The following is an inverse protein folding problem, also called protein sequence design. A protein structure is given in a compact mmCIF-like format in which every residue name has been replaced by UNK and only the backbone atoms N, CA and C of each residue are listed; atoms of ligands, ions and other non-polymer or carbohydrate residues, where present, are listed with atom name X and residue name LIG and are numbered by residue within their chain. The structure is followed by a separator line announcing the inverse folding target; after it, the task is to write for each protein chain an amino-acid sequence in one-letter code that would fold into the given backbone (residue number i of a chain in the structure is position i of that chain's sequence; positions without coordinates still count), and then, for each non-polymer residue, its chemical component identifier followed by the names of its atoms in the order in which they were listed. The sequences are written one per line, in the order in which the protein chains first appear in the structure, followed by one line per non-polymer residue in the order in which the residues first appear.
data_IF_868880464111
#
_entry.id   IF_868880464111
#
_cell.length_a   1.000
_cell.length_b   1.000
_cell.length_c   1.000
_cell.angle_alpha   90.00
_cell.angle_beta   90.00
_cell.angle_gamma   90.00
#
_symmetry.space_group_name_H-M   'P 1'
#
loop_
_entity.id
_entity.type
_entity.pdbx_description
1 polymer ?
#
# COMPACT_ATOMS: atom_id res chain seq x y z
N UNK A 1 -7.32 23.58 22.96
CA UNK A 1 -7.99 22.70 22.19
C UNK A 1 -8.40 23.59 21.02
N UNK A 2 -8.79 24.29 20.74
CA UNK A 2 -8.83 25.32 19.84
C UNK A 2 -8.03 25.51 18.68
N UNK A 3 -6.92 26.14 19.06
CA UNK A 3 -5.27 26.12 18.78
C UNK A 3 -4.78 24.96 18.28
N UNK A 4 -4.81 23.55 19.00
CA UNK A 4 -4.20 22.68 18.82
C UNK A 4 -5.08 21.67 17.95
N UNK A 5 -6.41 21.82 17.69
CA UNK A 5 -7.20 20.62 16.73
C UNK A 5 -7.71 21.38 15.73
N UNK A 6 -8.38 22.36 16.09
CA UNK A 6 -8.88 22.89 14.62
C UNK A 6 -8.15 23.66 13.98
N UNK A 7 -7.16 24.69 14.57
CA UNK A 7 -6.26 25.65 13.75
C UNK A 7 -5.45 24.57 12.75
N UNK A 8 -5.22 23.61 13.07
CA UNK A 8 -4.19 22.55 12.61
C UNK A 8 -4.79 21.91 11.55
N UNK A 9 -6.44 21.76 11.41
CA UNK A 9 -7.17 21.41 10.29
C UNK A 9 -7.35 22.21 8.88
N UNK A 10 -7.56 23.56 9.70
CA UNK A 10 -8.05 24.75 8.39
C UNK A 10 -6.48 25.63 8.14
N UNK A 11 -5.57 25.58 8.46
CA UNK A 11 -4.35 26.23 8.81
C UNK A 11 -2.96 25.46 8.95
N UNK A 12 -2.35 24.96 8.12
CA UNK A 12 -0.63 24.68 7.82
C UNK A 12 -0.28 25.20 8.92
N UNK A 13 0.44 24.37 10.08
CA UNK A 13 1.11 25.47 10.66
C UNK A 13 2.30 26.17 10.62
N UNK A 14 3.29 27.03 10.61
CA UNK A 14 3.89 28.03 10.73
C UNK A 14 4.68 27.31 10.02
N UNK A 15 5.32 27.87 8.85
CA UNK A 15 6.36 27.08 8.07
C UNK A 15 6.05 25.70 7.68
N UNK A 16 4.64 24.89 7.50
CA UNK A 16 4.35 24.30 6.32
C UNK A 16 3.70 24.60 5.43
N UNK A 17 4.46 23.82 3.92
CA UNK A 17 3.39 24.45 2.78
C UNK A 17 2.21 23.30 2.75
N UNK A 18 0.83 24.00 2.14
CA UNK A 18 -0.38 23.37 1.48
C UNK A 18 -0.33 22.28 1.26
N UNK A 19 0.06 20.83 1.87
CA UNK A 19 -0.05 20.09 0.67
C UNK A 19 -1.34 19.52 -0.04
N UNK A 20 -0.87 19.09 -1.15
CA UNK A 20 -1.97 18.75 -2.13
C UNK A 20 -3.33 17.58 -2.10
N UNK A 21 -4.52 18.00 -2.11
CA UNK A 21 -5.20 16.95 -1.40
C UNK A 21 -5.12 15.58 -2.12
N UNK A 22 -4.55 15.36 -3.35
CA UNK A 22 -4.27 13.80 -3.80
C UNK A 22 -3.18 13.27 -3.17
N UNK A 23 -2.35 13.82 -1.60
CA UNK A 23 -1.40 13.47 -1.09
C UNK A 23 -1.31 11.81 -0.97
N UNK A 24 -2.71 11.83 -0.25
CA UNK A 24 -2.81 10.13 0.26
C UNK A 24 -2.96 9.05 -0.58
N UNK A 25 -3.45 9.54 -1.93
CA UNK A 25 -3.31 8.78 -2.77
C UNK A 25 -1.64 7.77 -2.75
N UNK A 26 -0.96 8.17 -3.50
CA UNK A 26 0.33 7.57 -3.35
C UNK A 26 0.79 7.01 -1.98
N UNK A 27 0.65 7.68 -0.71
CA UNK A 27 0.30 7.27 0.68
C UNK A 27 -0.52 5.56 1.25
N UNK A 28 -1.14 5.63 0.32
CA UNK A 28 -2.11 4.46 0.34
C UNK A 28 -1.35 3.26 -0.42
N UNK A 29 -1.37 3.73 -1.72
CA UNK A 29 -0.28 2.77 -2.32
C UNK A 29 0.69 2.45 -2.15
N UNK A 30 1.50 3.28 -1.34
CA UNK A 30 2.88 2.72 -1.02
C UNK A 30 3.01 2.11 0.27
N UNK A 31 1.52 2.40 1.30
CA UNK A 31 1.67 1.55 2.49
C UNK A 31 0.91 0.47 2.51
N UNK A 32 0.18 0.26 0.82
CA UNK A 32 -0.23 -1.09 1.00
C UNK A 32 0.79 -2.03 0.18
N UNK A 33 1.72 -1.48 -0.24
CA UNK A 33 2.84 -2.46 -0.64
C UNK A 33 3.13 -3.90 0.23
N UNK A 34 3.31 -4.57 -0.51
CA UNK A 34 3.34 -5.34 -1.94
C UNK A 34 1.90 -5.64 -2.42
N UNK A 35 0.97 -5.68 -1.52
CA UNK A 35 -0.51 -5.61 -2.26
C UNK A 35 -1.36 -4.90 -3.12
N UNK A 36 -0.98 -3.63 -3.10
CA UNK A 36 -0.98 -2.40 -4.41
C UNK A 36 -1.09 -2.90 -5.61
N UNK A 37 -0.43 -3.91 -5.70
CA UNK A 37 -0.25 -4.56 -7.10
C UNK A 37 -1.31 -5.38 -7.71
N UNK A 38 -2.13 -6.70 -6.32
CA UNK A 38 -3.48 -6.93 -6.39
C UNK A 38 -4.48 -6.22 -6.75
N UNK A 39 -4.82 -4.94 -6.31
CA UNK A 39 -6.13 -3.90 -6.44
C UNK A 39 -6.87 -3.70 -8.07
N UNK A 40 -6.19 -4.30 -9.10
CA UNK A 40 -7.04 -4.33 -9.80
C UNK A 40 -7.45 -5.50 -10.35
N UNK A 41 -7.12 -6.69 -9.60
CA UNK A 41 -7.62 -7.84 -9.65
C UNK A 41 -8.90 -8.03 -8.31
N UNK A 42 -8.83 -7.26 -7.53
CA UNK A 42 -9.35 -7.15 -6.28
C UNK A 42 -11.02 -6.23 -6.58
N UNK A 43 -10.77 -5.57 -7.60
CA UNK A 43 -11.87 -4.40 -7.93
C UNK A 43 -13.11 -5.13 -8.27
N UNK A 44 -14.31 -5.24 -7.20
CA UNK A 44 -15.38 -6.15 -7.08
C UNK A 44 -16.00 -6.49 -8.55
N UNK A 45 -16.27 -6.93 -9.78
CA UNK A 45 -16.97 -7.17 -11.07
C UNK A 45 -18.51 -6.22 -10.58
N UNK A 46 -18.91 -5.69 -11.11
CA UNK A 46 -20.15 -4.73 -10.95
C UNK A 46 -21.23 -5.46 -10.52
N UNK A 47 -21.19 -6.52 -10.75
CA UNK A 47 -22.59 -7.68 -10.98
C UNK A 47 -22.95 -8.70 -9.91
N UNK A 48 -22.75 -8.74 -8.62
CA UNK A 48 -23.68 -9.91 -8.07
C UNK A 48 -23.66 -9.91 -6.47
N UNK A 49 -22.13 -9.00 -5.71
CA UNK A 49 -21.91 -9.23 -4.60
C UNK A 49 -21.38 -7.88 -3.65
N UNK A 50 -20.74 -7.16 -4.75
CA UNK A 50 -20.00 -6.17 -4.39
C UNK A 50 -20.74 -5.15 -3.45
N UNK A 51 -21.16 -4.31 -3.64
CA UNK A 51 -21.95 -2.98 -3.27
C UNK A 51 -23.34 -3.79 -2.93
N UNK A 52 -23.33 -4.56 -3.26
CA UNK A 52 -25.30 -5.15 -2.88
C UNK A 52 -24.67 -5.61 -0.95
N UNK A 53 -23.83 -6.19 -0.84
CA UNK A 53 -23.14 -6.88 0.25
C UNK A 53 -23.31 -5.64 1.64
N UNK A 54 -24.01 -5.73 2.27
CA UNK A 54 -24.09 -4.32 3.80
C UNK A 54 -22.51 -4.48 4.23
N UNK A 55 -21.99 -5.06 4.83
CA UNK A 55 -20.81 -5.54 4.68
C UNK A 55 -19.57 -4.84 4.04
N UNK A 56 -19.70 -5.23 2.23
CA UNK A 56 -18.78 -4.23 1.68
C UNK A 56 -19.52 -2.33 1.55
N UNK A 57 -20.52 -2.35 1.31
CA UNK A 57 -21.17 -0.77 1.71
C UNK A 57 -20.39 0.02 2.88
N UNK A 58 -20.41 -0.84 3.68
CA UNK A 58 -19.80 -0.41 5.27
C UNK A 58 -18.14 -0.13 5.61
N UNK A 59 -17.68 -1.36 4.65
CA UNK A 59 -16.28 -0.83 4.49
C UNK A 59 -15.55 0.05 3.56
N UNK A 60 -16.70 0.51 2.38
CA UNK A 60 -16.27 1.71 1.94
C UNK A 60 -16.58 2.59 2.29
N UNK A 61 -17.68 2.78 2.90
CA UNK A 61 -17.82 4.57 3.81
C UNK A 61 -17.09 4.41 4.76
N UNK A 62 -16.44 3.27 5.73
CA UNK A 62 -15.37 3.90 6.34
C UNK A 62 -13.95 4.01 5.74
N UNK A 63 -14.15 3.42 4.72
CA UNK A 63 -13.08 3.85 3.98
C UNK A 63 -12.57 5.25 3.55
N UNK A 64 -14.15 5.48 2.77
CA UNK A 64 -13.99 6.81 2.04
C UNK A 64 -14.09 8.08 2.76
N UNK A 65 -14.76 7.84 4.58
CA UNK A 65 -14.88 8.91 5.45
C UNK A 65 -13.57 9.55 5.80
N UNK A 66 -12.67 8.90 6.53
CA UNK A 66 -11.49 8.92 6.78
C UNK A 66 -10.45 9.86 5.90
N UNK A 67 -10.72 8.88 4.93
CA UNK A 67 -9.91 9.45 2.99
C UNK A 67 -10.26 10.63 3.24
N UNK A 68 -12.15 11.22 2.77
CA UNK A 68 -12.35 12.46 1.97
C UNK A 68 -12.20 13.51 3.22
N UNK A 69 -12.14 13.07 4.55
CA UNK A 69 -11.86 13.73 5.44
C UNK A 69 -10.41 14.49 6.03
N UNK A 70 -9.53 13.91 5.64
CA UNK A 70 -8.27 13.97 5.89
C UNK A 70 -7.59 14.58 4.67
N UNK A 71 -8.08 14.15 3.17
CA UNK A 71 -7.76 14.94 2.00
C UNK A 71 -8.48 16.05 2.17
N UNK A 72 -9.29 16.31 2.62
CA UNK A 72 -9.97 18.52 2.19
C UNK A 72 -8.99 19.08 3.89
N UNK A 73 -8.40 18.20 4.66
CA UNK A 73 -7.73 18.84 5.62
C UNK A 73 -6.58 19.78 4.95
N UNK A 74 -6.18 20.90 5.48
CA UNK A 74 -4.79 21.52 5.29
C UNK A 74 -3.41 21.00 5.63
N UNK A 75 -3.43 21.11 7.35
CA UNK A 75 -2.72 20.35 7.76
C UNK A 75 -2.35 18.47 7.95
N UNK A 76 -1.81 18.13 6.46
CA UNK A 76 -1.41 17.04 6.22
C UNK A 76 -0.41 16.28 7.21
N UNK A 77 -0.73 14.93 7.32
CA UNK A 77 0.61 13.98 8.32
C UNK A 77 0.24 12.50 7.65
N UNK A 78 1.02 12.28 7.36
CA UNK A 78 1.21 10.40 6.33
C UNK A 78 0.64 9.77 7.90
N UNK A 79 0.51 9.27 8.78
CA UNK A 79 -0.37 8.82 9.64
C UNK A 79 -1.55 9.37 9.61
N UNK A 80 -2.10 10.02 8.93
CA UNK A 80 -3.37 10.54 9.53
C UNK A 80 -4.49 9.57 8.78
N UNK A 81 -3.62 9.00 7.70
CA UNK A 81 -4.63 7.87 6.95
C UNK A 81 -4.70 6.70 7.32
N UNK A 82 -3.74 6.03 8.35
CA UNK A 82 -3.95 4.94 8.79
C UNK A 82 -5.15 4.47 9.08
N UNK A 83 -6.12 5.26 9.29
CA UNK A 83 -7.59 4.49 9.50
C UNK A 83 -8.30 3.93 8.31
N UNK A 84 -7.44 3.96 6.78
CA UNK A 84 -8.10 3.95 5.84
C UNK A 84 -7.99 2.34 5.22
N UNK A 85 -6.71 1.94 6.57
CA UNK A 85 -5.85 0.58 5.82
C UNK A 85 -7.32 -0.54 7.06
N UNK A 86 -7.89 -0.33 7.59
CA UNK A 86 -7.98 -2.00 7.97
C UNK A 86 -9.07 -1.73 7.02
N UNK A 87 -10.41 -0.91 6.84
CA UNK A 87 -11.30 -0.84 5.77
C UNK A 87 -10.42 -1.59 4.17
N UNK A 88 -9.56 -0.95 3.63
CA UNK A 88 -8.83 -1.50 2.49
C UNK A 88 -8.69 -3.02 2.85
N UNK A 89 -8.12 -3.54 3.65
CA UNK A 89 -8.19 -4.96 3.76
C UNK A 89 -9.41 -5.66 4.00
N UNK A 90 -10.32 -5.22 4.09
CA UNK A 90 -11.37 -6.20 4.20
C UNK A 90 -12.21 -6.01 2.62
N UNK A 91 -11.73 -5.06 1.61
CA UNK A 91 -12.11 -4.91 0.69
C UNK A 91 -11.38 -5.64 -0.04
N UNK A 92 -9.82 -5.17 0.03
CA UNK A 92 -9.01 -6.35 -0.67
C UNK A 92 -9.52 -8.06 -0.75
N UNK A 93 -10.00 -8.32 0.34
CA UNK A 93 -10.19 -9.70 0.65
C UNK A 93 -11.51 -10.03 0.32
N UNK A 94 -12.26 -9.45 0.38
CA UNK A 94 -13.67 -9.54 -0.42
C UNK A 94 -13.80 -9.66 -1.93
N UNK A 95 -13.01 -8.62 -2.61
CA UNK A 95 -12.79 -8.44 -3.85
C UNK A 95 -11.73 -10.12 -4.17
N UNK A 96 -10.47 -10.66 -3.51
CA UNK A 96 -10.00 -11.89 -3.84
C UNK A 96 -10.95 -13.24 -3.64
N UNK A 97 -11.65 -13.29 -2.67
CA UNK A 97 -12.62 -14.40 -2.64
C UNK A 97 -13.53 -14.61 -3.67
N UNK A 98 -14.13 -13.23 -3.97
CA UNK A 98 -14.69 -13.29 -5.74
C UNK A 98 -14.25 -13.20 -6.81
N UNK A 99 -12.94 -13.22 -7.13
CA UNK A 99 -12.09 -13.63 -7.57
C UNK A 99 -11.82 -15.10 -7.81
N UNK A 100 -11.44 -15.72 -6.88
CA UNK A 100 -10.74 -17.01 -6.70
C UNK A 100 -12.67 -17.80 -7.36
N UNK A 101 -13.42 -17.51 -6.94
CA UNK A 101 -15.01 -18.05 -7.13
C UNK A 101 -15.28 -17.92 -8.39
N UNK A 102 -14.31 -17.39 -9.43
CA UNK A 102 -14.65 -17.13 -10.94
C UNK A 102 -13.79 -17.77 -11.61
N UNK A 103 -12.79 -18.60 -11.24
CA UNK A 103 -11.60 -18.72 -11.51
C UNK A 103 -11.11 -18.09 -12.80
N UNK A 104 -10.58 -16.61 -12.58
CA UNK A 104 -10.42 -15.90 -14.29
C UNK A 104 -8.81 -15.85 -13.64
N UNK A 105 -8.07 -16.63 -13.58
CA UNK A 105 -6.48 -16.78 -13.59
C UNK A 105 -5.27 -15.57 -14.02
N UNK A 106 -5.80 -15.34 -15.46
CA UNK A 106 -5.18 -14.17 -16.21
C UNK A 106 -4.91 -12.97 -15.18
N UNK A 107 -5.73 -12.26 -14.20
CA UNK A 107 -5.92 -11.03 -13.59
C UNK A 107 -4.89 -11.62 -12.36
N UNK A 108 -4.85 -12.65 -11.73
CA UNK A 108 -4.27 -13.01 -10.55
C UNK A 108 -2.98 -13.47 -10.90
N UNK A 109 -2.25 -13.74 -12.22
CA UNK A 109 -1.16 -14.34 -12.54
C UNK A 109 -0.26 -12.96 -13.02
N UNK A 110 -0.67 -11.92 -13.85
CA UNK A 110 -0.44 -10.84 -13.82
C UNK A 110 0.02 -9.96 -12.72
N UNK A 111 -1.15 -9.82 -11.61
CA UNK A 111 -0.99 -8.89 -10.40
C UNK A 111 0.29 -9.73 -9.70
N UNK A 112 0.26 -11.09 -9.84
CA UNK A 112 1.69 -11.86 -9.08
C UNK A 112 2.74 -11.63 -9.70
N UNK A 113 2.90 -11.66 -10.97
CA UNK A 113 3.99 -11.56 -11.61
C UNK A 113 4.55 -9.79 -11.61
N UNK A 114 3.71 -8.53 -11.59
CA UNK A 114 3.74 -7.48 -11.12
C UNK A 114 4.80 -7.56 -9.88
N UNK A 115 4.14 -8.31 -8.27
CA UNK A 115 4.47 -8.11 -7.78
C UNK A 115 5.80 -8.92 -7.38
N UNK A 116 5.90 -10.07 -7.51
CA UNK A 116 7.29 -10.91 -7.80
C UNK A 116 8.32 -9.41 -8.59
N UNK A 117 8.20 -9.39 -9.89
CA UNK A 117 9.05 -8.32 -10.07
C UNK A 117 9.49 -6.53 -9.40
N UNK A 118 8.28 -6.28 -8.54
CA UNK A 118 8.61 -5.57 -7.78
C UNK A 118 9.77 -6.17 -6.02
N UNK A 119 9.29 -7.38 -5.87
CA UNK A 119 10.22 -7.78 -4.97
C UNK A 119 11.64 -7.80 -5.12
N UNK A 120 12.00 -8.30 -6.69
CA UNK A 120 13.04 -8.78 -7.28
C UNK A 120 13.78 -6.97 -7.37
N UNK A 121 13.05 -6.39 -7.96
CA UNK A 121 13.57 -5.07 -8.14
C UNK A 121 14.10 -4.36 -6.78
N UNK A 122 13.02 -4.55 -5.54
CA UNK A 122 14.03 -4.13 -4.59
C UNK A 122 14.68 -4.82 -3.79
N UNK A 123 14.96 -6.08 -4.36
CA UNK A 123 16.11 -6.66 -3.72
C UNK A 123 17.55 -6.28 -4.47
N UNK A 124 17.29 -5.99 -6.02
CA UNK A 124 18.41 -5.30 -6.73
C UNK A 124 18.86 -4.23 -6.57
N UNK A 125 18.07 -2.92 -6.14
CA UNK A 125 18.63 -1.97 -5.05
C UNK A 125 19.09 -2.12 -3.36
N UNK A 126 18.41 -3.25 -3.08
CA UNK A 126 19.33 -2.97 -1.78
C UNK A 126 20.39 -3.82 -2.47
N UNK A 127 20.73 -4.73 -2.94
CA UNK A 127 22.32 -5.00 -3.59
C UNK A 127 23.12 -4.53 -3.72
N UNK A 128 22.64 -3.06 -5.01
CA UNK A 128 23.33 -1.88 -5.83
C UNK A 128 23.78 -1.29 -4.59
N UNK A 129 22.56 -0.76 -3.25
CA UNK A 129 23.22 -0.10 -2.50
C UNK A 129 24.04 -0.26 -1.12
N UNK A 130 24.10 -1.70 -1.44
CA UNK A 130 25.27 -2.30 -0.05
C UNK A 130 26.51 -2.42 -1.10
N UNK A 131 26.67 -2.81 -2.08
CA UNK A 131 27.85 -2.83 -3.20
C UNK A 131 28.69 -2.03 -3.26
N UNK A 132 27.89 -0.73 -3.84
CA UNK A 132 28.27 0.47 -4.79
C UNK A 132 27.89 1.74 -3.82
N UNK A 133 27.03 1.54 -2.71
CA UNK A 133 27.05 2.95 -2.25
C UNK A 133 26.43 3.94 -3.38
N UNK A 134 25.45 3.28 -3.78
CA UNK A 134 24.40 4.20 -5.49
C UNK A 134 23.93 5.41 -4.70
N UNK A 135 23.28 5.51 -3.51
CA UNK A 135 22.65 6.33 -2.79
C UNK A 135 23.12 7.24 -1.91
N UNK A 136 24.62 7.33 -1.96
CA UNK A 136 25.59 7.49 -1.03
C UNK A 136 25.36 7.30 0.55
N UNK A 137 24.61 6.05 0.77
CA UNK A 137 24.66 5.41 2.13
C UNK A 137 24.30 4.03 1.57
N UNK A 138 24.87 3.17 2.49
CA UNK A 138 24.86 1.67 2.65
C UNK A 138 23.54 1.89 3.53
N UNK A 139 22.26 0.72 3.17
CA UNK A 139 20.80 0.51 4.20
C UNK A 139 21.43 -0.46 5.10
N UNK A 140 22.18 -1.23 5.34
CA UNK A 140 22.88 -1.87 6.88
C UNK A 140 24.20 -1.39 6.56
N UNK A 141 24.68 -1.03 8.34
CA UNK A 141 25.98 -1.34 8.56
C UNK A 141 27.01 -2.34 8.30
N UNK A 142 27.84 -2.24 8.36
CA UNK A 142 28.79 -3.36 8.85
C UNK A 142 28.77 -4.77 9.67
N UNK A 143 28.45 -4.06 10.71
CA UNK A 143 28.05 -5.29 11.80
C UNK A 143 26.26 -6.22 11.60
N UNK A 144 25.53 -5.29 10.28
CA UNK A 144 24.45 -5.74 10.67
C UNK A 144 24.04 -6.57 9.75
N UNK A 145 25.60 -7.57 8.68
CA UNK A 145 25.19 -8.34 7.94
C UNK A 145 24.56 -9.58 7.36
N UNK A 146 23.68 -9.91 8.92
CA UNK A 146 22.99 -10.94 9.03
C UNK A 146 21.46 -10.59 8.37
N UNK A 147 21.26 -9.11 8.74
CA UNK A 147 20.03 -8.30 8.31
C UNK A 147 20.04 -8.03 7.56
N UNK A 148 21.14 -7.95 6.21
CA UNK A 148 20.93 -8.36 5.02
C UNK A 148 21.12 -9.20 4.10
N UNK A 149 21.25 -10.46 4.53
CA UNK A 149 21.17 -11.80 4.02
C UNK A 149 19.63 -11.92 4.67
N UNK A 150 19.60 -11.73 5.48
CA UNK A 150 17.90 -12.14 5.86
C UNK A 150 16.98 -11.38 4.73
N UNK A 151 17.20 -10.32 4.87
CA UNK A 151 16.10 -9.18 3.96
C UNK A 151 15.91 -9.44 2.72
N UNK A 152 17.54 -10.11 2.11
CA UNK A 152 17.54 -10.94 0.66
C UNK A 152 17.06 -11.90 0.71
N UNK A 153 17.36 -13.19 1.88
CA UNK A 153 16.67 -14.17 1.35
C UNK A 153 15.48 -14.36 1.53
N UNK A 154 14.35 -13.82 2.14
CA UNK A 154 13.26 -13.11 2.06
C UNK A 154 11.95 -12.32 0.74
N UNK A 155 12.81 -11.59 0.34
CA UNK A 155 12.72 -11.25 -1.03
C UNK A 155 12.75 -11.74 -2.15
N UNK A 156 14.14 -13.13 -1.65
CA UNK A 156 13.89 -14.38 -3.26
C UNK A 156 13.01 -15.23 -3.20
N UNK A 157 12.90 -15.70 -1.48
CA UNK A 157 12.06 -16.95 -0.94
C UNK A 157 10.64 -16.56 -1.62
N UNK A 158 9.68 -14.87 -1.54
CA UNK A 158 8.87 -14.04 -1.63
C UNK A 158 8.47 -14.43 -3.41
N UNK A 159 9.62 -13.66 -4.18
CA UNK A 159 9.36 -13.64 -5.47
C UNK A 159 9.10 -14.77 -5.95
N UNK A 160 10.18 -16.21 -5.80
CA UNK A 160 10.32 -17.27 -5.91
C UNK A 160 8.54 -18.22 -5.64
N UNK A 161 8.22 -17.94 -4.60
CA UNK A 161 6.71 -18.36 -4.14
C UNK A 161 5.82 -17.72 -5.41
N UNK A 162 5.89 -16.43 -5.56
CA UNK A 162 4.73 -16.13 -6.46
C UNK A 162 5.05 -16.39 -8.04
N UNK A 163 6.24 -16.60 -8.37
CA UNK A 163 6.93 -16.67 -9.46
C UNK A 163 6.28 -18.61 -9.68
N UNK A 164 6.18 -19.34 -8.90
CA UNK A 164 5.49 -20.74 -9.16
C UNK A 164 3.99 -20.62 -9.08
N UNK A 165 3.36 -19.36 -8.61
CA UNK A 165 1.80 -19.84 -7.99
C UNK A 165 1.26 -18.93 -9.56
N UNK A 166 1.98 -18.95 -10.49
CA UNK A 166 1.75 -17.97 -12.25
C UNK A 166 1.54 -19.45 -13.01
#
# INVERSE_FOLDING_TARGET
FWNEHIQRFVAPAAGQHPEPFWLYIPVIMGGALPWTALLPAMIPARNETGLKNSFVRFAVCWFLFPFIFFSASRGKLMSYILPCFPPLIILMTAGLANFDARRKGKPFAIAALIMALLLLAALAVLIASQMTGFFGFKIYGQAETWKWILTSASLLAGSGFLLLSI
#
